data_IF_502252904593
#
_entry.id   IF_502252904593
#
_cell.length_a   1.000
_cell.length_b   1.000
_cell.length_c   1.000
_cell.angle_alpha   90.00
_cell.angle_beta   90.00
_cell.angle_gamma   90.00
#
_symmetry.space_group_name_H-M   'P 1'
#
loop_
_entity.id
_entity.type
_entity.pdbx_description
1 polymer ?
#
# COMPACT_ATOMS: atom_id res chain seq x y z
N UNK A 1 -23.17 -2.34 -8.07
CA UNK A 1 -23.46 -0.87 -8.29
C UNK A 1 -22.14 -1.02 -9.87
N UNK A 2 -22.35 -0.18 -11.01
CA UNK A 2 -21.39 -0.25 -12.19
C UNK A 2 -20.40 0.56 -11.94
N UNK A 3 -19.61 -0.19 -12.58
CA UNK A 3 -17.69 0.66 -12.15
C UNK A 3 -17.95 2.21 -12.87
N UNK A 4 -18.47 2.48 -13.78
CA UNK A 4 -18.69 3.72 -14.32
C UNK A 4 -19.44 4.80 -12.94
N UNK A 5 -20.31 3.94 -12.67
CA UNK A 5 -21.26 5.03 -11.52
C UNK A 5 -20.51 5.40 -10.36
N UNK A 6 -19.03 4.03 -9.81
CA UNK A 6 -18.25 4.40 -9.02
C UNK A 6 -17.49 5.44 -9.57
N UNK A 7 -16.75 5.59 -10.57
CA UNK A 7 -15.53 6.88 -11.64
C UNK A 7 -16.51 8.02 -10.93
N UNK A 8 -17.83 8.38 -11.40
CA UNK A 8 -18.36 9.29 -11.46
C UNK A 8 -18.83 9.80 -10.60
N UNK A 9 -19.25 9.02 -8.74
CA UNK A 9 -18.48 9.54 -7.39
C UNK A 9 -17.38 9.41 -7.05
N UNK A 10 -16.21 9.04 -7.39
CA UNK A 10 -15.38 9.37 -7.65
C UNK A 10 -14.63 11.14 -7.74
N UNK A 11 -14.96 11.51 -8.96
CA UNK A 11 -15.02 12.27 -9.62
C UNK A 11 -15.28 13.66 -8.19
N UNK A 12 -17.05 13.38 -7.99
CA UNK A 12 -17.75 13.88 -7.32
C UNK A 12 -17.06 14.10 -5.77
N UNK A 13 -16.34 13.97 -5.29
CA UNK A 13 -15.67 12.85 -3.97
C UNK A 13 -14.29 13.85 -3.90
N UNK A 14 -13.39 13.81 -5.28
CA UNK A 14 -12.67 14.93 -5.38
C UNK A 14 -12.36 15.96 -5.51
N UNK A 15 -13.88 16.33 -6.27
CA UNK A 15 -14.19 17.60 -6.43
C UNK A 15 -14.39 18.27 -5.37
N UNK A 16 -15.07 17.40 -4.13
CA UNK A 16 -15.80 17.80 -2.81
C UNK A 16 -14.55 18.39 -2.00
N UNK A 17 -13.56 17.13 -1.82
CA UNK A 17 -12.29 16.82 -0.94
C UNK A 17 -11.60 18.25 -1.08
N UNK A 18 -11.01 18.53 -2.27
CA UNK A 18 -10.26 19.44 -2.82
C UNK A 18 -10.83 21.35 -2.32
N UNK A 19 -12.29 21.22 -2.94
CA UNK A 19 -13.47 22.43 -2.31
C UNK A 19 -13.02 22.29 -0.84
N UNK A 20 -13.51 21.34 0.39
CA UNK A 20 -13.63 21.75 1.32
C UNK A 20 -12.54 21.02 2.57
N UNK A 21 -11.70 20.25 2.05
CA UNK A 21 -10.47 20.25 3.17
C UNK A 21 -9.24 20.59 2.01
N UNK A 22 -9.01 21.30 1.48
CA UNK A 22 -7.55 21.16 0.50
C UNK A 22 -7.05 20.13 -0.31
N UNK A 23 -7.98 18.96 0.09
CA UNK A 23 -7.00 17.83 -0.66
C UNK A 23 -6.44 17.74 -2.03
N UNK A 24 -5.50 17.03 -1.94
CA UNK A 24 -5.07 16.65 -3.41
C UNK A 24 -5.59 15.50 -4.11
N UNK A 25 -6.72 15.89 -5.22
CA UNK A 25 -7.48 15.38 -6.27
C UNK A 25 -6.48 13.53 -6.72
N UNK A 26 -5.14 13.78 -6.69
CA UNK A 26 -4.25 13.04 -6.79
C UNK A 26 -4.29 11.76 -5.98
N UNK A 27 -3.85 12.59 -4.89
CA UNK A 27 -3.46 11.80 -3.39
C UNK A 27 -5.43 10.92 -3.13
N UNK A 28 -6.63 11.60 -3.57
CA UNK A 28 -7.88 11.12 -3.17
C UNK A 28 -7.90 9.95 -3.45
N UNK A 29 -7.63 10.07 -5.04
CA UNK A 29 -7.69 8.27 -5.97
C UNK A 29 -6.88 7.64 -5.69
N UNK A 30 -5.52 7.79 -5.17
CA UNK A 30 -4.46 6.88 -5.03
C UNK A 30 -5.12 6.13 -3.61
N UNK A 31 -5.51 6.63 -2.58
CA UNK A 31 -5.93 6.18 -1.07
C UNK A 31 -7.44 5.81 -0.91
N UNK A 32 -8.10 6.20 -1.37
CA UNK A 32 -9.87 5.94 -1.22
C UNK A 32 -10.22 5.09 -1.81
N UNK A 33 -11.08 3.94 -1.10
CA UNK A 33 -11.90 2.74 -1.95
C UNK A 33 -13.38 3.35 -2.00
N UNK A 34 -14.35 2.64 -2.82
CA UNK A 34 -15.50 2.92 -1.97
C UNK A 34 -15.75 1.94 -1.24
N UNK A 35 -16.82 2.08 -0.19
CA UNK A 35 -17.09 1.30 0.55
C UNK A 35 -18.61 0.44 0.05
N UNK A 36 -19.27 1.58 0.30
CA UNK A 36 -20.82 1.72 -0.18
C UNK A 36 -21.69 2.77 0.51
N UNK A 37 -23.31 2.37 0.36
CA UNK A 37 -24.11 3.56 1.04
C UNK A 37 -24.35 2.70 2.13
N UNK A 38 -24.80 4.05 3.38
CA UNK A 38 -25.29 3.65 4.33
C UNK A 38 -26.13 4.81 4.49
N UNK A 39 -27.11 4.44 5.66
CA UNK A 39 -28.38 5.45 5.92
C UNK A 39 -29.69 4.93 4.90
N UNK A 40 -30.74 5.82 5.25
CA UNK A 40 -31.79 5.12 4.30
C UNK A 40 -32.73 6.61 3.88
N UNK A 41 -33.11 6.57 2.93
CA UNK A 41 -33.96 7.55 2.00
C UNK A 41 -33.32 8.85 2.35
N UNK A 42 -33.67 10.02 2.23
CA UNK A 42 -32.91 11.01 1.94
C UNK A 42 -31.57 11.59 2.67
N UNK A 43 -31.27 10.52 3.86
CA UNK A 43 -30.19 10.32 4.67
C UNK A 43 -28.87 9.55 4.42
N UNK A 44 -29.36 9.47 2.85
CA UNK A 44 -28.34 8.01 2.22
C UNK A 44 -26.85 9.08 1.62
N UNK A 45 -25.35 8.14 2.02
CA UNK A 45 -24.61 8.73 2.05
C UNK A 45 -23.63 7.96 1.26
N UNK A 46 -22.62 7.91 0.52
CA UNK A 46 -21.59 7.30 -0.01
C UNK A 46 -20.01 6.80 0.87
N UNK A 47 -20.25 5.96 1.68
CA UNK A 47 -18.87 5.76 2.16
C UNK A 47 -17.93 5.57 1.48
N UNK A 48 -16.80 5.89 1.64
CA UNK A 48 -15.36 5.84 1.11
C UNK A 48 -14.56 5.73 2.60
N UNK A 49 -13.53 4.71 2.27
CA UNK A 49 -12.59 3.99 3.05
C UNK A 49 -10.45 4.06 2.88
N UNK A 50 -9.80 5.23 3.35
CA UNK A 50 -8.65 4.43 3.12
C UNK A 50 -8.11 3.51 3.05
N UNK A 51 -7.07 3.40 2.05
CA UNK A 51 -6.80 1.84 2.03
C UNK A 51 -5.97 1.22 2.87
N UNK A 52 -5.38 2.21 3.54
CA UNK A 52 -4.29 1.88 4.53
C UNK A 52 -4.32 2.18 5.82
N UNK A 53 -5.63 2.66 6.31
CA UNK A 53 -5.77 3.44 7.72
C UNK A 53 -7.50 3.23 7.93
N UNK A 54 -8.35 3.66 8.90
CA UNK A 54 -9.53 3.65 9.41
C UNK A 54 -10.69 4.80 8.71
N UNK A 55 -9.86 5.73 8.31
CA UNK A 55 -10.12 6.96 7.58
C UNK A 55 -11.42 6.62 6.65
N UNK A 56 -12.32 7.57 7.12
CA UNK A 56 -13.51 7.51 6.27
C UNK A 56 -14.18 8.63 5.92
N UNK A 57 -14.63 8.69 4.38
CA UNK A 57 -15.16 9.96 4.02
C UNK A 57 -16.67 9.41 3.50
N UNK A 58 -17.74 10.21 4.03
CA UNK A 58 -18.73 10.05 3.71
C UNK A 58 -19.46 11.32 2.27
N UNK A 59 -20.01 10.95 1.18
CA UNK A 59 -20.68 11.50 0.13
C UNK A 59 -22.35 11.58 0.01
N UNK A 60 -22.09 13.27 0.69
CA UNK A 60 -23.51 13.11 0.17
C UNK A 60 -24.13 14.45 -1.04
N UNK A 61 -24.55 13.81 -2.18
CA UNK A 61 -24.43 14.78 -3.18
C UNK A 61 -23.32 15.12 -3.82
N UNK A 62 -22.98 16.49 -3.46
CA UNK A 62 -21.41 17.07 -3.64
C UNK A 62 -21.07 17.61 -2.22
N UNK A 63 -21.40 17.14 -1.05
CA UNK A 63 -20.91 17.23 0.14
C UNK A 63 -19.89 16.58 0.97
N UNK A 64 -18.69 16.26 0.94
CA UNK A 64 -18.15 15.57 1.93
C UNK A 64 -17.62 15.47 3.09
N UNK A 65 -18.11 14.81 3.97
CA UNK A 65 -17.87 14.72 5.63
C UNK A 65 -16.77 13.84 5.97
N UNK A 66 -15.53 14.26 6.70
CA UNK A 66 -14.80 13.56 7.20
C UNK A 66 -15.18 12.42 8.50
N UNK A 67 -15.46 11.25 8.83
CA UNK A 67 -15.84 10.68 9.37
C UNK A 67 -14.78 10.44 11.14
N UNK A 68 -15.00 11.32 11.73
CA UNK A 68 -14.06 12.16 12.47
C UNK A 68 -14.07 10.78 13.44
N UNK A 69 -15.03 10.76 14.32
CA UNK A 69 -15.81 10.09 15.13
C UNK A 69 -16.70 8.74 15.07
N UNK A 70 -16.50 8.22 13.85
CA UNK A 70 -17.48 7.03 13.50
C UNK A 70 -16.44 6.03 14.13
N UNK A 71 -16.25 5.02 15.10
CA UNK A 71 -15.95 3.72 15.20
C UNK A 71 -15.58 4.18 16.88
N UNK A 72 -14.22 3.17 17.44
CA UNK A 72 -13.83 3.29 18.85
C UNK A 72 -12.40 4.19 18.70
N UNK A 73 -12.02 4.73 17.70
CA UNK A 73 -10.93 4.78 17.03
C UNK A 73 -10.74 6.27 16.37
N UNK A 74 -10.04 7.46 16.90
CA UNK A 74 -9.88 8.71 16.17
C UNK A 74 -9.56 8.26 14.92
N UNK A 75 -10.07 8.39 13.39
CA UNK A 75 -9.90 8.17 12.24
C UNK A 75 -9.37 9.51 11.43
N UNK A 76 -9.28 10.84 11.48
CA UNK A 76 -9.15 11.53 10.70
C UNK A 76 -7.87 11.86 11.54
N UNK A 77 -6.54 11.87 11.51
CA UNK A 77 -5.32 12.45 12.77
C UNK A 77 -4.66 13.94 11.82
N UNK A 78 -3.89 14.70 12.49
CA UNK A 78 -3.47 16.18 11.46
C UNK A 78 -2.07 15.44 10.37
N UNK A 79 -2.04 14.19 10.93
CA UNK A 79 -1.10 13.67 9.80
C UNK A 79 -1.85 13.48 8.66
N UNK A 80 -2.77 12.35 8.84
CA UNK A 80 -3.58 11.80 8.02
C UNK A 80 -3.82 13.25 6.93
N UNK A 81 -4.70 14.02 7.36
CA UNK A 81 -5.04 15.58 6.96
C UNK A 81 -4.02 15.84 5.87
N UNK A 82 -2.80 15.95 6.55
CA UNK A 82 -1.47 16.41 5.75
C UNK A 82 -1.38 16.00 4.89
N UNK A 83 -1.15 14.48 5.02
CA UNK A 83 -0.76 13.53 3.52
C UNK A 83 -1.74 13.91 2.86
N UNK A 84 -2.98 13.33 2.66
CA UNK A 84 -3.86 14.17 1.89
C UNK A 84 -3.94 15.65 1.17
N UNK A 85 -3.19 16.48 1.57
CA UNK A 85 -2.63 17.75 1.10
C UNK A 85 -1.24 18.02 0.84
N UNK A 86 -0.53 16.86 0.73
CA UNK A 86 0.25 16.63 -0.24
C UNK A 86 0.52 17.68 -1.56
N UNK A 87 1.31 18.53 -2.31
CA UNK A 87 1.00 18.71 -3.66
C UNK A 87 1.81 17.72 -4.20
N UNK A 88 1.47 18.38 -5.41
CA UNK A 88 1.57 16.97 -6.80
C UNK A 88 3.43 16.72 -6.85
N UNK A 89 4.11 17.79 -6.45
CA UNK A 89 5.82 17.64 -6.22
C UNK A 89 6.12 16.37 -5.12
N UNK A 90 5.67 16.06 -4.25
CA UNK A 90 5.84 15.57 -2.83
C UNK A 90 5.18 14.28 -3.25
N UNK A 91 3.85 14.18 -3.99
CA UNK A 91 3.43 12.62 -4.15
C UNK A 91 4.49 11.70 -5.28
N UNK A 92 4.99 13.01 -5.93
CA UNK A 92 5.49 12.37 -7.05
C UNK A 92 7.15 11.97 -6.30
N UNK A 93 7.67 12.61 -5.82
CA UNK A 93 8.94 12.03 -5.00
C UNK A 93 8.66 10.80 -4.05
N UNK A 94 7.39 10.79 -3.54
CA UNK A 94 6.86 9.48 -2.97
C UNK A 94 7.20 8.41 -4.02
N UNK A 95 6.38 8.62 -4.83
CA UNK A 95 6.30 7.56 -6.06
C UNK A 95 7.55 7.42 -6.28
N UNK A 96 8.43 7.93 -6.38
CA UNK A 96 9.73 8.07 -7.06
C UNK A 96 10.56 7.67 -5.79
N UNK A 97 10.32 7.69 -4.52
CA UNK A 97 11.51 7.09 -3.15
C UNK A 97 11.15 5.46 -3.40
N UNK A 98 9.67 5.28 -3.33
CA UNK A 98 9.46 4.17 -3.24
C UNK A 98 9.92 3.30 -4.66
N UNK A 99 10.05 3.69 -5.61
CA UNK A 99 10.48 3.15 -7.14
C UNK A 99 11.75 3.15 -6.79
N UNK A 100 12.54 3.61 -5.93
CA UNK A 100 14.00 3.62 -5.80
C UNK A 100 14.46 2.82 -4.73
N UNK A 101 13.59 2.50 -3.64
CA UNK A 101 13.81 1.46 -3.16
C UNK A 101 13.71 0.02 -3.67
N UNK A 102 12.34 -0.04 -4.43
CA UNK A 102 12.39 -1.58 -4.83
C UNK A 102 13.36 -1.41 -5.94
N UNK A 103 14.06 -0.65 -6.16
CA UNK A 103 14.94 -1.16 -7.64
C UNK A 103 16.32 -1.36 -6.87
N UNK A 104 16.53 -0.80 -5.61
CA UNK A 104 17.37 -1.00 -5.02
C UNK A 104 17.49 -2.36 -4.52
N UNK A 105 16.26 -2.88 -3.82
CA UNK A 105 16.07 -4.07 -3.07
C UNK A 105 16.35 -5.07 -4.82
N UNK A 106 15.60 -4.69 -5.71
CA UNK A 106 15.86 -5.82 -6.92
C UNK A 106 17.63 -6.00 -7.07
N UNK A 107 18.37 -5.29 -7.14
CA UNK A 107 19.51 -5.03 -7.28
C UNK A 107 20.47 -5.76 -6.08
N UNK A 108 20.44 -5.62 -4.73
CA UNK A 108 20.75 -5.67 -4.00
C UNK A 108 21.56 -7.41 -3.85
N UNK A 109 22.73 -7.34 -3.79
CA UNK A 109 23.12 -8.98 -3.33
C UNK A 109 22.26 -9.94 -2.19
N UNK A 110 21.19 -9.38 -1.41
CA UNK A 110 20.88 -10.05 -0.41
C UNK A 110 19.64 -10.42 -1.22
N UNK A 111 18.65 -9.75 -2.39
CA UNK A 111 17.70 -10.19 -2.81
C UNK A 111 18.40 -11.43 -3.81
N UNK A 112 19.24 -10.75 -4.98
CA UNK A 112 19.50 -11.74 -5.92
C UNK A 112 20.03 -13.03 -5.14
N UNK A 113 20.66 -13.06 -3.97
CA UNK A 113 21.34 -14.82 -3.86
C UNK A 113 20.04 -15.57 -3.26
N UNK A 114 18.98 -15.13 -2.73
CA UNK A 114 17.72 -15.55 -2.11
C UNK A 114 16.48 -15.74 -2.93
N UNK A 115 17.13 -15.00 -4.47
CA UNK A 115 15.36 -14.47 -4.97
C UNK A 115 14.99 -15.90 -5.42
N UNK A 116 15.73 -16.78 -6.15
CA UNK A 116 14.96 -18.60 -6.33
C UNK A 116 13.96 -18.83 -4.82
N UNK A 117 14.57 -18.81 -4.00
CA UNK A 117 14.47 -18.95 -2.56
C UNK A 117 13.14 -18.67 -2.21
N UNK A 118 13.18 -17.27 -2.12
CA UNK A 118 11.61 -16.29 -2.18
C UNK A 118 10.56 -16.75 -3.18
N UNK A 119 11.05 -16.82 -4.19
CA UNK A 119 9.82 -16.95 -5.41
C UNK A 119 9.36 -18.53 -5.51
N UNK A 120 9.59 -19.61 -5.10
CA UNK A 120 9.55 -20.78 -4.62
C UNK A 120 8.34 -21.00 -3.59
N UNK A 121 8.06 -19.83 -2.63
CA UNK A 121 6.78 -19.44 -2.43
C UNK A 121 5.45 -19.44 -2.76
N UNK A 122 5.55 -18.60 -4.03
CA UNK A 122 4.52 -17.87 -5.00
C UNK A 122 3.76 -19.33 -6.06
N UNK A 123 2.97 -19.49 -6.23
CA UNK A 123 1.77 -20.80 -6.89
C UNK A 123 2.15 -20.02 -8.65
N UNK A 124 2.57 -19.02 -8.94
CA UNK A 124 2.46 -18.28 -10.04
C UNK A 124 4.01 -18.18 -10.72
N UNK A 125 5.32 -18.86 -9.61
CA UNK A 125 6.16 -19.00 -10.02
C UNK A 125 6.91 -20.71 -10.74
N UNK A 126 7.90 -20.48 -11.87
CA UNK A 126 8.18 -22.02 -12.12
C UNK A 126 8.69 -22.88 -10.90
N UNK A 127 9.50 -22.45 -10.16
CA UNK A 127 9.93 -23.27 -9.23
C UNK A 127 8.86 -23.46 -8.24
N UNK A 128 7.72 -22.90 -8.13
CA UNK A 128 6.51 -23.12 -6.93
C UNK A 128 6.84 -24.72 -6.06
N UNK A 129 7.19 -24.06 -4.60
CA UNK A 129 7.24 -25.86 -3.92
C UNK A 129 5.78 -25.66 -3.36
N UNK A 130 5.05 -26.76 -3.62
CA UNK A 130 3.64 -26.65 -2.77
C UNK A 130 3.84 -27.26 -1.06
N UNK A 131 3.09 -27.29 -0.09
CA UNK A 131 3.33 -27.35 1.14
C UNK A 131 4.45 -27.24 2.23
N UNK A 132 5.19 -25.69 1.57
CA UNK A 132 5.51 -24.71 2.98
C UNK A 132 4.90 -23.66 2.99
N UNK A 133 5.58 -22.98 3.93
CA UNK A 133 5.42 -21.48 4.56
C UNK A 133 4.99 -20.25 3.54
N UNK A 134 4.29 -19.83 3.89
CA UNK A 134 3.63 -18.56 2.90
C UNK A 134 5.23 -18.05 2.47
N UNK A 135 5.19 -17.02 1.79
CA UNK A 135 6.15 -16.16 1.09
C UNK A 135 6.72 -15.38 2.69
N UNK A 136 6.04 -14.36 3.05
CA UNK A 136 6.28 -13.91 4.54
C UNK A 136 6.62 -14.72 5.26
N UNK A 137 6.07 -15.49 5.65
CA UNK A 137 6.93 -16.78 7.13
C UNK A 137 8.18 -16.93 6.53
N UNK A 138 8.45 -17.33 4.97
CA UNK A 138 10.04 -17.96 4.60
C UNK A 138 10.82 -16.58 4.42
N UNK A 139 10.30 -15.04 3.75
CA UNK A 139 11.35 -14.32 4.75
C UNK A 139 11.49 -13.40 5.75
N UNK A 140 10.92 -14.12 6.37
CA UNK A 140 11.02 -13.29 7.89
C UNK A 140 11.81 -14.10 8.57
N UNK A 141 11.62 -15.63 8.57
CA UNK A 141 12.82 -17.04 8.77
C UNK A 141 14.24 -16.43 7.86
N UNK A 142 14.32 -16.24 7.18
CA UNK A 142 15.53 -16.00 6.11
C UNK A 142 15.87 -14.79 6.91
N UNK A 143 15.41 -13.78 7.23
CA UNK A 143 15.80 -12.39 7.99
C UNK A 143 16.14 -12.75 9.47
N UNK A 144 15.31 -13.39 9.89
CA UNK A 144 16.04 -14.40 11.21
C UNK A 144 17.12 -14.85 11.21
N UNK A 145 17.30 -15.79 10.32
CA UNK A 145 19.06 -16.42 10.31
C UNK A 145 19.93 -15.71 10.00
N UNK A 146 19.60 -14.44 8.91
CA UNK A 146 20.78 -14.32 8.45
C UNK A 146 20.95 -12.71 9.75
N UNK A 147 19.99 -12.43 10.64
CA UNK A 147 20.74 -11.85 11.90
C UNK A 147 21.17 -12.72 12.44
N UNK A 148 21.03 -13.91 13.07
CA UNK A 148 21.91 -14.23 13.55
C UNK A 148 23.18 -14.89 13.41
N UNK A 149 23.51 -14.75 11.82
CA UNK A 149 24.50 -15.25 11.10
C UNK A 149 25.35 -13.52 11.24
N UNK A 150 25.04 -12.83 11.87
CA UNK A 150 25.40 -11.27 11.35
C UNK A 150 26.12 -10.70 9.98
N UNK A 151 25.11 -11.40 8.99
CA UNK A 151 25.12 -11.52 7.51
C UNK A 151 25.47 -9.80 7.41
N UNK A 152 26.24 -9.27 6.66
CA UNK A 152 26.66 -7.88 6.07
C UNK A 152 25.67 -7.56 4.70
N UNK A 153 25.40 -8.51 4.75
CA UNK A 153 24.19 -8.28 3.29
C UNK A 153 23.04 -7.53 4.23
N UNK A 154 22.26 -7.74 4.82
CA UNK A 154 21.46 -7.51 5.67
C UNK A 154 21.16 -6.45 6.37
N UNK A 155 22.96 -6.31 7.16
CA UNK A 155 23.19 -4.90 7.94
C UNK A 155 23.08 -4.11 6.84
N UNK A 156 23.67 -3.90 5.58
CA UNK A 156 23.88 -3.49 4.62
C UNK A 156 22.09 -2.97 3.82
N UNK A 157 21.51 -3.73 4.16
CA UNK A 157 19.98 -3.52 3.81
C UNK A 157 18.80 -2.91 4.06
N UNK A 158 19.44 -3.29 5.75
CA UNK A 158 18.94 -2.15 6.65
C UNK A 158 18.75 -1.13 7.09
N UNK A 159 20.47 -0.65 6.55
CA UNK A 159 21.20 0.38 6.72
C UNK A 159 20.38 1.98 5.67
N UNK A 160 20.26 0.54 4.31
CA UNK A 160 19.44 1.67 3.29
C UNK A 160 18.13 1.84 3.34
N UNK A 161 17.41 0.66 4.01
CA UNK A 161 16.32 1.30 4.55
C UNK A 161 16.05 1.72 5.40
N UNK A 162 16.83 2.20 6.35
CA UNK A 162 16.58 2.94 7.37
C UNK A 162 15.63 2.43 8.54
N UNK A 163 16.00 1.29 8.69
CA UNK A 163 14.85 0.16 9.36
C UNK A 163 15.57 -0.74 9.91
N UNK A 164 15.54 -1.59 11.70
CA UNK A 164 15.83 -2.85 11.71
C UNK A 164 14.60 -3.27 12.25
N UNK A 165 13.70 -2.65 11.51
CA UNK A 165 12.22 -3.83 11.86
C UNK A 165 11.91 -4.69 10.98
N UNK A 166 12.08 -6.30 11.23
CA UNK A 166 12.24 -6.86 10.60
C UNK A 166 10.90 -7.59 10.00
N UNK A 167 10.22 -7.06 10.03
CA UNK A 167 8.66 -7.14 9.71
C UNK A 167 8.49 -6.03 8.47
N UNK A 168 9.32 -4.77 8.52
CA UNK A 168 9.34 -3.98 7.10
C UNK A 168 10.90 -4.55 6.18
N UNK A 169 11.54 -4.94 7.44
CA UNK A 169 12.33 -5.59 5.82
C UNK A 169 11.96 -6.67 5.29
N UNK A 170 10.96 -7.60 5.79
CA UNK A 170 10.46 -8.91 5.36
C UNK A 170 9.68 -8.20 4.19
N UNK A 171 8.86 -6.87 4.18
CA UNK A 171 7.88 -6.72 3.31
C UNK A 171 8.74 -6.13 2.47
N UNK A 172 9.79 -5.17 2.46
CA UNK A 172 10.42 -4.67 1.34
C UNK A 172 11.20 -5.76 0.67
N UNK A 173 11.59 -6.80 1.16
CA UNK A 173 12.27 -7.89 0.59
C UNK A 173 11.96 -8.76 -0.48
N UNK A 174 10.35 -8.84 0.03
CA UNK A 174 9.08 -9.21 -1.03
C UNK A 174 8.61 -8.75 -1.99
N UNK A 175 9.16 -6.97 -2.24
CA UNK A 175 8.31 -6.24 -2.82
C UNK A 175 8.71 -6.39 -4.41
N UNK A 176 10.01 -7.07 -4.96
CA UNK A 176 10.11 -7.24 -6.11
C UNK A 176 9.75 -8.60 -6.55
N UNK A 177 9.32 -9.57 -5.68
CA UNK A 177 8.81 -11.11 -6.14
C UNK A 177 7.15 -10.92 -6.74
N UNK A 178 6.55 -9.39 -6.37
CA UNK A 178 5.26 -9.58 -6.57
C UNK A 178 5.18 -9.08 -8.21
N UNK A 179 6.19 -8.12 -8.52
CA UNK A 179 6.44 -8.05 -10.09
C UNK A 179 6.59 -8.99 -10.52
N UNK A 180 7.74 -9.97 -10.33
CA UNK A 180 8.21 -11.23 -11.19
C UNK A 180 7.09 -12.20 -11.67
N UNK A 181 6.59 -12.37 -9.87
CA UNK A 181 5.65 -13.12 -10.59
C UNK A 181 4.45 -12.62 -11.50
N UNK A 182 3.80 -11.66 -11.35
CA UNK A 182 2.99 -10.55 -12.01
C UNK A 182 3.23 -10.36 -13.64
N UNK A 183 4.79 -10.60 -13.74
CA UNK A 183 5.74 -10.95 -15.31
C UNK A 183 5.82 -12.07 -15.95
N UNK A 184 6.06 -12.89 -15.04
CA UNK A 184 5.76 -14.10 -15.50
C UNK A 184 4.19 -14.34 -15.60
N UNK A 185 3.43 -14.41 -14.89
CA UNK A 185 2.09 -14.98 -15.22
C UNK A 185 1.65 -14.13 -17.21
N UNK A 186 1.83 -12.99 -17.04
CA UNK A 186 2.07 -12.31 -18.32
C UNK A 186 2.33 -12.83 -19.47
N UNK A 187 3.40 -13.68 -19.26
CA UNK A 187 4.39 -14.45 -20.32
C UNK A 187 3.50 -15.82 -21.01
N UNK A 188 2.40 -16.25 -19.91
CA UNK A 188 2.06 -17.59 -19.99
C UNK A 188 0.50 -17.33 -20.45
#
# INVERSE_FOLDING_TARGET
MSPAKINELFDTLRAACARQFGFNPRRVTAGMRYVGKEGHGNDQVHVFKDASTHSQIALKNTFATLRETHGEKPHWTDAEKAHYKNTNAEIDAEIAAKQAELDYTRNCPLYRDHREQLLAHYKGWPGYQAGGQSPREAARALIGTLADANDPRLTAFAEHMRSNDPEYLTHQLLAPCHLEVDEEIKVI
#
